data_IF_377275678285
#
_entry.id   IF_377275678285
#
_cell.length_a   1.000
_cell.length_b   1.000
_cell.length_c   1.000
_cell.angle_alpha   90.00
_cell.angle_beta   90.00
_cell.angle_gamma   90.00
#
_symmetry.space_group_name_H-M   'P 1'
#
loop_
_entity.id
_entity.type
_entity.pdbx_description
1 polymer ?
#
# COMPACT_ATOMS: atom_id res chain seq x y z
N UNK A 1 11.95 -14.60 25.62
CA UNK A 1 12.80 -13.66 24.71
C UNK A 1 10.92 -13.54 24.43
N UNK A 2 11.14 -12.16 23.97
CA UNK A 2 9.24 -11.52 23.49
C UNK A 2 9.47 -12.36 22.12
N UNK A 3 8.30 -12.53 21.39
CA UNK A 3 7.76 -13.09 20.33
C UNK A 3 6.85 -11.76 19.99
N UNK A 4 8.04 -10.33 19.94
CA UNK A 4 6.93 -9.60 19.46
C UNK A 4 7.37 -9.44 17.58
N UNK A 5 6.59 -10.17 17.66
CA UNK A 5 6.12 -10.27 15.83
C UNK A 5 5.70 -8.87 15.79
N UNK A 6 5.97 -8.24 15.25
CA UNK A 6 5.79 -6.54 15.41
C UNK A 6 4.26 -6.59 14.69
N UNK A 7 3.02 -6.54 15.65
CA UNK A 7 1.87 -6.18 15.57
C UNK A 7 1.95 -4.40 14.53
N UNK A 8 2.72 -3.77 14.49
CA UNK A 8 2.82 -2.56 13.79
C UNK A 8 2.90 -3.00 12.59
N UNK A 9 3.85 -4.15 12.04
CA UNK A 9 4.18 -4.44 10.95
C UNK A 9 2.46 -5.30 10.00
N UNK A 10 2.24 -5.55 10.98
CA UNK A 10 0.46 -6.69 10.79
C UNK A 10 -0.22 -5.60 10.24
N UNK A 11 -0.35 -4.42 11.31
CA UNK A 11 -1.30 -2.91 10.73
C UNK A 11 -0.86 -2.61 10.03
N UNK A 12 0.46 -2.47 9.77
CA UNK A 12 0.89 -1.34 8.60
C UNK A 12 0.59 -2.15 7.32
N UNK A 13 0.72 -3.55 7.07
CA UNK A 13 0.38 -4.42 6.18
C UNK A 13 -1.34 -4.24 5.48
N UNK A 14 -1.73 -4.55 6.63
CA UNK A 14 -3.34 -4.18 6.22
C UNK A 14 -3.95 -2.80 5.83
N UNK A 15 -2.84 -1.85 6.70
CA UNK A 15 -3.40 -0.48 5.75
C UNK A 15 -3.44 -0.17 4.97
N UNK A 16 -1.73 -0.96 4.49
CA UNK A 16 -1.34 -0.79 2.49
C UNK A 16 -2.42 -1.62 1.70
N UNK A 17 -3.13 -2.48 2.20
CA UNK A 17 -3.92 -3.28 1.63
C UNK A 17 -5.12 -2.24 1.03
N UNK A 18 -6.17 -1.95 2.30
CA UNK A 18 -6.82 -1.06 2.14
C UNK A 18 -6.68 0.56 1.34
N UNK A 19 -5.54 0.39 1.55
CA UNK A 19 -5.15 2.22 0.97
C UNK A 19 -5.39 1.93 -0.67
N UNK A 20 -4.27 0.55 -0.98
CA UNK A 20 -4.49 0.46 -2.20
C UNK A 20 -6.06 -0.16 -3.18
N UNK A 21 -7.06 -0.88 -2.26
CA UNK A 21 -8.34 -1.02 -2.75
C UNK A 21 -9.18 0.52 -2.60
N UNK A 22 -8.76 1.30 -1.65
CA UNK A 22 -9.40 2.70 -1.80
C UNK A 22 -9.31 3.32 -3.07
N UNK A 23 -7.78 3.44 -3.38
CA UNK A 23 -7.21 4.50 -4.33
C UNK A 23 -8.24 3.62 -5.74
N UNK A 24 -7.98 2.58 -6.15
CA UNK A 24 -8.77 1.72 -7.15
C UNK A 24 -10.11 1.80 -7.09
N UNK A 25 -10.98 1.71 -5.99
CA UNK A 25 -12.27 0.95 -6.06
C UNK A 25 -12.89 2.24 -6.00
N UNK A 26 -12.56 2.93 -5.02
CA UNK A 26 -13.20 4.42 -5.03
C UNK A 26 -13.05 5.87 -5.44
N UNK A 27 -11.03 5.85 -5.87
CA UNK A 27 -10.61 7.01 -5.51
C UNK A 27 -10.55 7.42 -7.20
N UNK A 28 -9.98 6.42 -8.03
CA UNK A 28 -10.11 6.13 -9.19
C UNK A 28 -11.40 6.41 -10.02
N UNK A 29 -12.16 5.69 -9.90
CA UNK A 29 -13.95 6.06 -10.32
C UNK A 29 -14.24 7.70 -10.28
N UNK A 30 -14.07 7.76 -9.21
CA UNK A 30 -14.57 9.04 -8.87
C UNK A 30 -13.86 10.33 -10.03
N UNK A 31 -12.84 10.01 -10.58
CA UNK A 31 -12.25 10.68 -11.48
C UNK A 31 -12.76 10.74 -12.92
N UNK A 32 -12.98 9.43 -13.23
CA UNK A 32 -13.56 9.20 -14.54
C UNK A 32 -13.57 9.63 -15.56
N UNK A 33 -14.87 10.83 -15.17
CA UNK A 33 -15.12 11.84 -15.71
C UNK A 33 -14.34 12.72 -16.16
N UNK A 34 -12.90 13.43 -15.54
CA UNK A 34 -12.65 14.20 -15.59
C UNK A 34 -11.18 14.27 -16.56
N UNK A 35 -10.68 15.07 -16.81
CA UNK A 35 -9.20 15.15 -17.48
C UNK A 35 -8.46 14.84 -16.66
N UNK A 36 -8.21 15.30 -15.67
CA UNK A 36 -7.54 14.70 -14.85
C UNK A 36 -7.49 12.92 -14.08
N UNK A 37 -8.16 12.07 -14.72
CA UNK A 37 -7.71 10.94 -15.05
C UNK A 37 -6.58 9.86 -14.69
N UNK A 38 -6.10 10.35 -16.32
CA UNK A 38 -4.62 10.03 -16.69
C UNK A 38 -3.74 10.26 -15.69
N UNK A 39 -3.72 11.41 -15.02
CA UNK A 39 -2.50 11.95 -14.13
C UNK A 39 -2.99 11.30 -12.79
N UNK A 40 -4.09 11.37 -12.23
CA UNK A 40 -4.63 10.53 -11.42
C UNK A 40 -4.27 9.03 -11.21
N UNK A 41 -4.48 8.18 -12.43
CA UNK A 41 -4.23 6.95 -12.35
C UNK A 41 -2.52 6.56 -12.20
N UNK A 42 -1.85 7.60 -12.99
CA UNK A 42 -0.25 7.10 -13.34
C UNK A 42 0.24 7.44 -11.53
N UNK A 43 -0.73 9.00 -10.74
CA UNK A 43 -0.31 8.34 -9.38
C UNK A 43 -0.41 7.63 -8.65
N UNK A 44 -1.57 6.96 -8.94
CA UNK A 44 -2.32 5.96 -8.01
C UNK A 44 -1.19 4.13 -8.31
N UNK A 45 -0.93 4.44 -9.91
CA UNK A 45 -0.31 3.51 -9.82
C UNK A 45 1.33 3.14 -9.03
N UNK A 46 2.16 4.86 -9.41
CA UNK A 46 3.40 5.12 -8.59
C UNK A 46 3.17 4.40 -7.14
N UNK A 47 2.57 5.11 -6.42
CA UNK A 47 1.95 5.22 -5.19
C UNK A 47 1.99 3.68 -4.70
N UNK A 48 1.17 2.78 -5.81
CA UNK A 48 0.82 1.47 -5.09
C UNK A 48 1.97 0.21 -5.21
N UNK A 49 3.24 1.27 -6.19
CA UNK A 49 4.23 0.13 -6.34
C UNK A 49 5.40 0.57 -4.96
N UNK A 50 5.50 1.81 -4.55
CA UNK A 50 5.87 2.20 -3.75
C UNK A 50 5.66 1.48 -2.44
N UNK A 51 4.37 1.47 -2.16
CA UNK A 51 3.35 0.74 -1.54
C UNK A 51 3.65 -0.94 -1.56
N UNK A 52 3.95 -1.26 -2.32
CA UNK A 52 4.23 -2.68 -1.96
C UNK A 52 5.57 -2.93 -2.23
N UNK A 53 6.78 -2.02 -2.71
CA UNK A 53 8.08 -2.06 -1.95
C UNK A 53 8.12 -1.64 -0.54
N UNK A 54 7.43 -0.89 0.03
CA UNK A 54 7.23 -0.65 1.36
C UNK A 54 7.30 -1.94 2.41
N UNK A 55 6.05 -2.33 1.70
CA UNK A 55 5.75 -3.90 2.17
C UNK A 55 6.65 -4.89 2.51
N UNK A 56 6.53 -5.12 1.16
CA UNK A 56 7.86 -6.10 1.05
C UNK A 56 9.45 -5.98 1.88
N UNK A 57 9.96 -4.37 1.95
CA UNK A 57 11.08 -4.45 2.99
C UNK A 57 10.76 -4.78 4.02
N UNK A 58 9.53 -4.22 4.99
CA UNK A 58 8.86 -4.52 6.11
C UNK A 58 8.77 -5.97 6.39
N UNK A 59 8.49 -7.06 5.32
CA UNK A 59 8.42 -7.96 5.73
C UNK A 59 10.04 -9.02 5.49
N UNK A 60 10.88 -8.42 4.65
CA UNK A 60 11.97 -8.61 4.73
C UNK A 60 13.15 -8.42 5.82
N UNK A 61 12.76 -7.33 5.93
CA UNK A 61 13.78 -7.26 7.58
C UNK A 61 12.94 -8.24 8.90
N UNK A 62 11.55 -7.92 8.46
CA UNK A 62 10.89 -9.12 9.68
C UNK A 62 11.36 -10.38 9.74
N UNK A 63 11.24 -10.90 8.42
CA UNK A 63 12.09 -12.32 8.25
C UNK A 63 13.29 -12.39 8.76
N UNK A 64 14.63 -11.30 8.26
CA UNK A 64 15.94 -11.03 8.14
C UNK A 64 16.18 -11.14 9.74
N UNK A 65 15.06 -10.84 10.54
CA UNK A 65 15.57 -10.85 12.53
C UNK A 65 15.39 -12.11 12.99
N UNK A 66 15.45 -13.11 12.42
CA UNK A 66 14.83 -14.25 12.87
C UNK A 66 16.16 -15.56 12.74
#
# INVERSE_FOLDING_TARGET
MKFRLNVFYLISSVCFMILVGYLWLVYLPVYEFTTAYGFVKRVVSIITVLLVLSAGIQLFLAIKKR
#
